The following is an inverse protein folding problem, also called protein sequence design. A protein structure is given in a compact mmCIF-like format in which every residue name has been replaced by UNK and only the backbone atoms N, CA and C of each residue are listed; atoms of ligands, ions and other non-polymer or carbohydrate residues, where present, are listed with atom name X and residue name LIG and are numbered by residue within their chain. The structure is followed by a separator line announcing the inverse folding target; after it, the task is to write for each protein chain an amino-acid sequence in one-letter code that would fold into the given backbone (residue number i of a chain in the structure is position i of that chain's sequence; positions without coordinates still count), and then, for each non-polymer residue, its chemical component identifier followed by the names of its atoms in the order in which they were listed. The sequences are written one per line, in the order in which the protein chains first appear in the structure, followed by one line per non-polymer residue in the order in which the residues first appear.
data_IF_072172880793
#
_entry.id   IF_072172880793
#
_cell.length_a   1.000
_cell.length_b   1.000
_cell.length_c   1.000
_cell.angle_alpha   90.00
_cell.angle_beta   90.00
_cell.angle_gamma   90.00
#
_symmetry.space_group_name_H-M   'P 1'
#
loop_
_entity.id
_entity.type
_entity.pdbx_description
1 polymer ?
#
# COMPACT_ATOMS: atom_id res chain seq x y z
N UNK A 1 5.16 31.51 -17.91
CA UNK A 1 3.51 32.03 -17.92
C UNK A 1 3.31 30.76 -17.47
N UNK A 2 3.77 29.94 -16.17
CA UNK A 2 3.47 28.70 -15.57
C UNK A 2 1.48 28.62 -15.56
N UNK A 3 1.79 27.93 -16.39
CA UNK A 3 -0.44 27.80 -16.29
C UNK A 3 -0.48 26.51 -14.77
N UNK A 4 -1.05 27.53 -14.03
CA UNK A 4 -1.14 26.87 -12.63
C UNK A 4 -2.69 25.99 -12.42
N UNK A 5 -3.01 25.46 -13.47
CA UNK A 5 -4.68 24.66 -13.59
C UNK A 5 -4.33 23.45 -14.49
N UNK A 6 -3.26 22.37 -14.01
CA UNK A 6 -3.29 21.48 -14.52
C UNK A 6 -4.25 21.00 -13.26
N UNK A 7 -5.26 20.03 -13.21
CA UNK A 7 -5.55 19.14 -12.06
C UNK A 7 -4.84 17.92 -11.98
N UNK A 8 -3.98 17.95 -11.48
CA UNK A 8 -3.32 17.08 -10.75
C UNK A 8 -4.47 16.03 -10.27
N UNK A 9 -4.54 15.23 -10.96
CA UNK A 9 -5.96 14.33 -10.59
C UNK A 9 -5.99 13.31 -9.48
N UNK A 10 -5.88 14.12 -8.44
CA UNK A 10 -5.40 13.64 -7.10
C UNK A 10 -6.57 12.11 -6.90
N UNK A 11 -5.18 11.27 -6.07
CA UNK A 11 -6.32 10.08 -5.74
C UNK A 11 -6.76 9.86 -4.73
N UNK A 12 -7.93 9.57 -3.97
CA UNK A 12 -7.96 9.15 -2.97
C UNK A 12 -7.83 7.61 -3.02
N UNK A 13 -6.79 7.56 -1.75
CA UNK A 13 -6.44 5.70 -1.59
C UNK A 13 -6.95 5.75 0.10
N UNK A 14 -7.67 4.43 0.00
CA UNK A 14 -8.16 3.52 1.21
C UNK A 14 -7.13 2.74 1.34
N UNK A 15 -6.39 1.88 2.38
CA UNK A 15 -6.16 0.60 2.71
C UNK A 15 -6.48 -0.04 4.06
N UNK A 16 -7.60 -1.21 3.74
CA UNK A 16 -8.29 -1.69 5.10
C UNK A 16 -7.05 -2.61 5.12
N UNK A 17 -6.73 -2.52 6.69
CA UNK A 17 -5.70 -3.73 7.68
C UNK A 17 -7.05 -4.39 8.49
N UNK A 18 -7.33 -5.37 8.21
CA UNK A 18 -8.51 -5.88 9.54
C UNK A 18 -8.20 -6.62 10.85
N UNK A 19 -7.32 -6.38 11.01
CA UNK A 19 -6.27 -6.03 12.78
C UNK A 19 -6.37 -4.71 13.06
N UNK A 20 -6.16 -3.65 12.01
CA UNK A 20 -6.15 -2.87 12.48
C UNK A 20 -7.84 -1.68 12.75
N UNK A 21 -8.14 -0.96 13.66
CA UNK A 21 -9.66 -0.32 14.39
C UNK A 21 -9.56 0.65 13.19
N UNK A 22 -8.79 0.91 12.35
CA UNK A 22 -9.16 1.77 11.29
C UNK A 22 -8.31 1.71 10.44
N UNK A 23 -8.82 2.07 8.93
CA UNK A 23 -8.28 2.17 7.48
C UNK A 23 -7.25 3.78 7.69
N UNK A 24 -5.94 3.28 7.16
CA UNK A 24 -5.35 4.61 6.46
C UNK A 24 -6.01 4.79 5.24
N UNK A 25 -6.21 6.13 5.40
CA UNK A 25 -7.24 7.25 4.96
C UNK A 25 -5.80 8.29 3.98
N UNK A 26 -5.68 8.27 2.67
CA UNK A 26 -5.60 9.42 2.32
C UNK A 26 -5.79 10.61 1.08
N UNK A 27 -6.17 11.18 0.98
CA UNK A 27 -7.06 12.01 -0.03
C UNK A 27 -6.78 12.77 -1.08
N UNK A 28 -5.34 12.84 -1.03
CA UNK A 28 -4.50 13.50 -1.69
C UNK A 28 -3.51 12.63 -2.44
N UNK A 29 -3.51 11.89 -2.61
CA UNK A 29 -2.22 11.06 -3.36
C UNK A 29 -1.30 11.55 -5.51
N UNK A 30 -0.53 11.10 -5.25
CA UNK A 30 -0.07 11.39 -6.37
C UNK A 30 -0.53 10.12 -7.60
N UNK A 31 -1.38 10.09 -8.46
CA UNK A 31 -0.84 9.17 -9.41
C UNK A 31 0.63 8.52 -9.46
N UNK A 32 1.60 9.20 -9.69
CA UNK A 32 2.88 8.65 -10.20
C UNK A 32 3.51 8.09 -8.52
N UNK A 33 2.36 8.43 -7.98
CA UNK A 33 3.59 7.89 -6.74
C UNK A 33 3.35 5.85 -6.58
N UNK A 34 4.23 5.01 -6.35
CA UNK A 34 4.86 3.84 -6.52
C UNK A 34 3.72 2.79 -5.24
N UNK A 35 3.56 1.76 -5.58
CA UNK A 35 2.86 0.75 -4.52
C UNK A 35 4.26 0.51 -3.53
N UNK A 36 5.44 0.93 -3.77
CA UNK A 36 6.73 0.52 -2.98
C UNK A 36 6.79 1.88 -1.81
N UNK A 37 5.91 2.82 -2.24
CA UNK A 37 6.31 4.37 -1.85
C UNK A 37 4.89 4.22 -0.71
N UNK A 38 3.51 4.01 -0.90
CA UNK A 38 2.59 3.76 -0.66
C UNK A 38 2.85 2.77 0.97
N UNK A 39 2.97 1.32 0.56
CA UNK A 39 3.21 0.35 1.15
C UNK A 39 4.10 0.82 2.50
N UNK A 40 5.39 1.91 2.18
CA UNK A 40 6.05 2.11 3.57
C UNK A 40 5.23 3.44 4.52
N UNK A 41 4.24 4.06 3.87
CA UNK A 41 4.08 5.46 4.49
C UNK A 41 2.57 4.35 5.49
N UNK A 42 1.83 3.54 4.76
CA UNK A 42 0.98 2.67 5.52
C UNK A 42 1.37 1.55 6.59
N UNK A 43 2.87 1.13 6.21
CA UNK A 43 3.25 0.22 7.33
C UNK A 43 3.31 1.28 8.59
N UNK A 44 4.31 1.96 8.42
CA UNK A 44 4.36 3.54 9.66
C UNK A 44 3.55 3.75 9.72
N UNK A 45 2.38 4.34 9.50
CA UNK A 45 0.87 4.13 9.87
C UNK A 45 -0.15 3.41 10.79
N UNK A 46 0.10 2.37 10.55
CA UNK A 46 0.36 0.95 11.58
C UNK A 46 0.51 0.76 12.34
N UNK A 47 1.97 1.36 12.44
CA UNK A 47 3.02 0.79 13.40
C UNK A 47 3.22 -1.04 13.20
N UNK A 48 3.59 -1.04 11.51
CA UNK A 48 4.03 -2.29 11.26
C UNK A 48 5.21 -2.12 10.79
N UNK A 49 6.21 -3.38 11.43
CA UNK A 49 7.24 -3.57 10.81
C UNK A 49 7.53 -5.22 9.55
N UNK A 50 8.48 -5.18 9.32
CA UNK A 50 8.41 -6.05 8.32
C UNK A 50 9.69 -6.58 8.45
N UNK A 51 9.99 -8.23 8.36
CA UNK A 51 11.60 -9.05 8.61
C UNK A 51 11.14 -9.93 10.05
N UNK A 52 12.52 -10.32 10.20
CA UNK A 52 12.67 -11.67 11.13
C UNK A 52 11.58 -11.29 12.29
N UNK A 53 10.91 -12.48 13.23
CA UNK A 53 10.94 -12.14 13.96
C UNK A 53 11.51 -12.79 15.19
N UNK A 54 11.78 -12.30 16.66
CA UNK A 54 12.21 -13.68 17.77
C UNK A 54 11.98 -15.30 17.61
N UNK A 55 10.58 -15.71 16.92
CA UNK A 55 10.69 -16.98 17.07
C UNK A 55 10.66 -17.29 15.54
N UNK A 56 11.91 -16.58 14.76
CA UNK A 56 12.59 -17.28 13.96
C UNK A 56 11.72 -17.52 12.58
N UNK A 57 10.21 -16.63 12.33
CA UNK A 57 9.05 -16.37 11.30
C UNK A 57 9.97 -15.15 11.00
N UNK A 58 9.30 -14.68 9.78
CA UNK A 58 9.62 -13.54 9.49
C UNK A 58 8.40 -13.03 8.84
N UNK A 59 7.57 -11.97 8.95
CA UNK A 59 6.75 -11.00 8.85
C UNK A 59 6.71 -10.24 7.60
N UNK A 60 6.23 -10.59 6.47
CA UNK A 60 5.99 -9.75 5.32
C UNK A 60 4.34 -9.00 5.07
N UNK A 61 4.43 -7.73 4.78
CA UNK A 61 2.36 -7.54 3.97
C UNK A 61 2.65 -6.98 3.05
N UNK A 62 1.43 -7.54 2.38
CA UNK A 62 1.70 -7.25 0.83
C UNK A 62 -0.40 -6.31 0.49
N UNK A 63 0.29 -5.38 -0.09
CA UNK A 63 -1.16 -4.48 -0.77
C UNK A 63 -1.52 -5.44 -2.16
N UNK A 64 -3.16 -5.69 -1.58
CA UNK A 64 -4.07 -6.41 -2.32
C UNK A 64 -5.09 -5.29 -3.37
N UNK A 65 -5.61 -5.02 -4.50
CA UNK A 65 -6.21 -4.18 -5.37
C UNK A 65 -7.19 -5.68 -5.46
N UNK A 66 -8.64 -6.16 -4.48
CA UNK A 66 -9.35 -6.74 -4.75
C UNK A 66 -8.55 -8.58 -4.31
N UNK A 67 -8.46 -8.99 -5.51
CA UNK A 67 -8.20 -10.13 -5.55
C UNK A 67 -6.50 -10.48 -5.77
N UNK A 68 -5.81 -9.28 -6.79
CA UNK A 68 -5.16 -9.01 -7.23
C UNK A 68 -3.50 -8.83 -6.32
N UNK A 69 -2.59 -9.17 -6.04
CA UNK A 69 -1.54 -9.04 -5.05
C UNK A 69 -0.68 -8.01 -6.00
N UNK A 70 0.04 -6.93 -5.34
CA UNK A 70 0.43 -5.67 -6.15
C UNK A 70 1.94 -6.16 -5.90
N UNK A 71 2.24 -6.99 -6.41
CA UNK A 71 3.90 -7.61 -6.17
C UNK A 71 5.12 -6.30 -6.67
N UNK A 72 4.80 -5.45 -8.09
CA UNK A 72 5.33 -4.94 -8.19
C UNK A 72 5.57 -3.38 -7.83
N UNK A 73 6.77 -2.97 -6.70
CA UNK A 73 7.06 -1.67 -5.98
C UNK A 73 7.14 -0.53 -6.91
N UNK A 74 7.69 -0.84 -8.20
CA UNK A 74 7.49 0.14 -9.02
C UNK A 74 6.08 0.76 -9.51
N UNK A 75 5.54 0.02 -9.47
CA UNK A 75 4.08 0.43 -9.89
C UNK A 75 3.59 1.80 -9.39
N UNK A 76 2.73 2.22 -10.49
CA UNK A 76 2.35 3.60 -9.93
C UNK A 76 0.92 3.53 -9.65
N UNK A 77 0.72 4.09 -8.46
CA UNK A 77 -0.74 4.24 -7.95
C UNK A 77 -1.89 4.39 -9.34
N UNK A 78 -1.64 5.12 -10.04
CA UNK A 78 -2.16 5.58 -11.24
C UNK A 78 -2.96 4.24 -12.09
N UNK A 79 -1.54 3.30 -12.55
CA UNK A 79 -1.65 2.75 -13.28
C UNK A 79 -2.78 1.15 -12.78
N UNK A 80 -2.67 1.42 -11.78
CA UNK A 80 -3.48 0.35 -10.71
C UNK A 80 -5.25 0.92 -10.92
N UNK A 81 -5.09 2.47 -10.36
CA UNK A 81 -6.32 2.88 -10.10
C UNK A 81 -7.43 2.91 -11.45
N UNK A 82 -6.34 3.18 -12.69
CA UNK A 82 -7.21 3.71 -14.28
C UNK A 82 -7.90 4.91 -14.19
N UNK A 83 -9.27 5.27 -14.56
CA UNK A 83 -9.54 6.21 -14.52
C UNK A 83 -10.61 6.78 -13.10
N UNK A 84 -10.31 5.74 -12.25
CA UNK A 84 -11.38 5.86 -10.84
C UNK A 84 -10.31 7.22 -9.88
N UNK A 85 -10.98 7.78 -9.74
CA UNK A 85 -10.90 8.74 -8.63
C UNK A 85 -10.72 8.11 -7.22
N UNK A 86 -10.98 6.88 -6.77
CA UNK A 86 -10.54 6.21 -5.67
C UNK A 86 -10.06 4.66 -5.87
N UNK A 87 -8.87 4.50 -4.97
CA UNK A 87 -8.03 3.33 -4.87
C UNK A 87 -8.45 2.69 -3.97
N UNK A 88 -9.31 1.63 -3.53
CA UNK A 88 -9.85 1.05 -2.34
C UNK A 88 -7.94 -0.43 -2.62
N UNK A 89 -7.42 -0.27 -1.50
CA UNK A 89 -6.54 -1.72 -1.24
C UNK A 89 -6.91 -2.21 -0.35
N UNK A 90 -6.27 -3.67 0.34
CA UNK A 90 -6.18 -4.22 1.40
C UNK A 90 -4.61 -4.88 1.87
N UNK A 91 -4.46 -4.46 3.07
CA UNK A 91 -3.37 -5.17 3.44
C UNK A 91 -3.26 -6.02 4.16
N UNK A 92 -2.37 -7.12 3.44
CA UNK A 92 -2.72 -8.78 4.27
C UNK A 92 -0.97 -8.66 4.54
N UNK A 93 -1.11 -9.57 5.79
CA UNK A 93 -0.01 -9.92 6.91
C UNK A 93 0.22 -11.15 6.30
N UNK A 94 1.73 -11.50 6.19
CA UNK A 94 1.81 -13.11 5.98
C UNK A 94 3.05 -12.98 7.11
N UNK A 95 2.97 -14.19 7.37
CA UNK A 95 4.19 -14.65 8.12
C UNK A 95 4.77 -16.37 7.91
N UNK A 96 5.94 -16.24 7.56
CA UNK A 96 6.54 -17.24 7.20
C UNK A 96 7.50 -17.63 8.02
N UNK A 97 7.12 -19.09 8.29
CA UNK A 97 8.58 -19.62 9.28
C UNK A 97 9.29 -19.92 8.54
N UNK A 98 10.97 -19.83 9.31
CA UNK A 98 11.68 -20.61 8.64
C UNK A 98 12.28 -22.09 8.74
N UNK A 99 11.85 -23.18 7.90
CA UNK A 99 11.90 -24.22 8.45
C UNK A 99 13.01 -24.41 8.35
N UNK A 100 13.45 -24.70 9.64
CA UNK A 100 14.79 -25.38 10.27
C UNK A 100 15.12 -26.61 9.86
N UNK A 101 16.63 -25.86 9.01
CA UNK A 101 16.93 -26.97 8.57
C UNK A 101 18.91 -27.22 9.26
#
# INVERSE_FOLDING_TARGET
MDNPNKPHRSLKVIVIYPPAANPFQDEIVSREETVGALKKRVLVAFGLTEGPQPDGSTTTYTLHHGKDELTDPSQSLGAIAGDKPVLQLKLAQQVTQGDGR
#
